data_IF_931098443103
#
_entry.id   IF_931098443103
#
_cell.length_a   1.000
_cell.length_b   1.000
_cell.length_c   1.000
_cell.angle_alpha   90.00
_cell.angle_beta   90.00
_cell.angle_gamma   90.00
#
_symmetry.space_group_name_H-M   'P 1'
#
loop_
_entity.id
_entity.type
_entity.pdbx_description
1 polymer ?
#
# COMPACT_ATOMS: atom_id res chain seq x y z
N UNK A 1 -19.06 -0.10 -9.23
CA UNK A 1 -18.24 -1.29 -8.64
C UNK A 1 -17.79 -0.94 -7.04
N UNK A 2 -18.05 -1.57 -5.97
CA UNK A 2 -17.54 -1.70 -4.53
C UNK A 2 -16.34 -1.58 -4.30
N UNK A 3 -15.54 -0.55 -3.45
CA UNK A 3 -14.32 -0.83 -3.78
C UNK A 3 -14.33 -1.80 -2.80
N UNK A 4 -12.80 -2.45 -2.42
CA UNK A 4 -12.44 -3.51 -1.73
C UNK A 4 -11.53 -3.13 -0.65
N UNK A 5 -11.80 -3.55 0.74
CA UNK A 5 -11.03 -3.00 1.03
C UNK A 5 -10.01 -4.63 2.28
N UNK A 6 -9.33 -4.43 2.24
CA UNK A 6 -8.00 -5.22 2.64
C UNK A 6 -8.51 -5.77 3.95
N UNK A 7 -9.45 -5.83 4.98
CA UNK A 7 -10.18 -6.75 6.04
C UNK A 7 -11.51 -6.95 5.71
N UNK A 8 -11.77 -6.41 4.47
CA UNK A 8 -13.48 -7.06 3.76
C UNK A 8 -13.61 -8.80 4.30
N UNK A 9 -14.55 -8.85 5.11
CA UNK A 9 -15.27 -10.34 5.31
C UNK A 9 -14.64 -10.69 6.47
N UNK A 10 -13.30 -10.43 6.69
CA UNK A 10 -12.67 -11.27 8.02
C UNK A 10 -13.53 -10.52 9.55
N UNK A 11 -13.52 -11.61 9.58
CA UNK A 11 -14.18 -11.81 11.81
C UNK A 11 -13.10 -10.94 12.35
N UNK A 12 -14.03 -10.41 13.13
CA UNK A 12 -13.29 -9.48 14.45
C UNK A 12 -11.88 -10.76 14.59
N UNK A 13 -12.23 -11.47 15.27
CA UNK A 13 -11.06 -12.20 15.81
C UNK A 13 -9.66 -12.66 14.75
N UNK A 14 -9.97 -12.67 13.58
CA UNK A 14 -9.09 -12.63 12.35
C UNK A 14 -8.16 -11.70 12.25
N UNK A 15 -8.93 -10.72 12.46
CA UNK A 15 -8.66 -9.12 12.29
C UNK A 15 -7.63 -9.09 13.49
N UNK A 16 -8.13 -9.11 14.80
CA UNK A 16 -7.56 -9.00 16.24
C UNK A 16 -6.33 -9.89 15.96
N UNK A 17 -6.19 -10.92 15.81
CA UNK A 17 -5.34 -11.95 15.57
C UNK A 17 -3.59 -11.70 14.02
N UNK A 18 -4.86 -10.83 13.10
CA UNK A 18 -3.54 -10.85 11.85
C UNK A 18 -2.79 -9.31 12.67
N UNK A 19 -3.59 -8.21 13.73
CA UNK A 19 -2.59 -7.22 14.02
C UNK A 19 -1.54 -7.19 15.30
N UNK A 20 -2.09 -8.28 16.12
CA UNK A 20 -1.06 -9.18 16.95
C UNK A 20 -0.12 -9.79 16.46
N UNK A 21 0.05 -10.25 14.97
CA UNK A 21 1.12 -10.70 14.55
C UNK A 21 1.98 -9.85 13.40
N UNK A 22 1.17 -8.43 13.58
CA UNK A 22 1.68 -7.10 12.66
C UNK A 22 2.44 -6.02 13.71
N UNK A 23 2.92 -5.27 12.63
CA UNK A 23 3.28 -4.07 12.97
C UNK A 23 2.52 -2.87 12.84
N UNK A 24 2.09 -1.99 14.14
CA UNK A 24 1.15 -0.70 13.82
C UNK A 24 2.50 0.20 14.19
N UNK A 25 2.57 1.07 13.31
CA UNK A 25 3.45 2.42 13.21
C UNK A 25 3.33 3.72 13.24
N UNK A 26 3.70 4.04 14.21
CA UNK A 26 3.03 6.01 13.63
C UNK A 26 4.25 6.64 13.45
N UNK A 27 3.87 7.46 12.02
CA UNK A 27 5.25 8.22 11.85
C UNK A 27 4.85 9.62 12.10
N UNK A 28 5.36 10.59 12.04
CA UNK A 28 5.82 11.56 12.44
C UNK A 28 5.85 12.55 10.62
N UNK A 29 5.24 13.71 10.35
CA UNK A 29 5.44 14.51 9.60
C UNK A 29 6.54 14.27 8.97
N UNK A 30 7.52 13.94 7.50
CA UNK A 30 8.49 14.22 6.91
C UNK A 30 9.24 12.65 7.47
N UNK A 31 8.38 11.93 8.36
CA UNK A 31 9.45 10.58 8.67
C UNK A 31 9.02 9.72 7.17
N UNK A 32 10.16 8.73 6.80
CA UNK A 32 10.51 7.99 5.84
C UNK A 32 9.56 6.69 6.15
N UNK A 33 8.74 5.94 5.64
CA UNK A 33 8.52 5.11 5.87
C UNK A 33 8.92 3.93 4.97
N UNK A 34 9.55 3.74 3.81
CA UNK A 34 10.13 3.43 3.40
C UNK A 34 11.28 4.19 1.79
N UNK A 35 12.48 3.92 1.60
CA UNK A 35 13.30 4.00 0.82
C UNK A 35 13.35 3.61 -0.16
N UNK A 36 13.64 4.34 -1.30
CA UNK A 36 14.18 3.70 -2.71
C UNK A 36 15.06 2.70 -2.68
N UNK A 37 15.11 1.35 -3.21
CA UNK A 37 15.63 0.26 -3.45
C UNK A 37 15.87 -0.80 -2.13
N UNK A 38 14.98 0.03 -1.63
CA UNK A 38 14.60 -1.45 0.17
C UNK A 38 13.83 -2.69 -0.60
N UNK A 39 14.64 -3.94 0.09
CA UNK A 39 13.68 -5.07 -0.29
C UNK A 39 12.49 -4.86 0.63
N UNK A 40 11.60 -4.67 -0.54
CA UNK A 40 9.76 -5.16 0.09
C UNK A 40 9.75 -6.34 1.03
N UNK A 41 9.22 -5.83 2.50
CA UNK A 41 9.20 -7.20 3.37
C UNK A 41 7.67 -6.67 4.46
N UNK A 42 6.85 -5.95 3.83
CA UNK A 42 5.61 -5.85 4.29
C UNK A 42 4.46 -5.42 3.54
N UNK A 43 3.36 -5.95 3.88
CA UNK A 43 1.95 -4.68 2.97
C UNK A 43 2.14 -3.80 4.35
N UNK A 44 1.54 -2.58 3.48
CA UNK A 44 1.60 -1.90 4.44
C UNK A 44 0.25 -0.79 3.81
N UNK A 45 -0.65 -0.45 5.01
CA UNK A 45 -2.10 -0.24 4.97
C UNK A 45 -2.30 0.87 5.85
N UNK A 46 -2.69 1.85 5.15
CA UNK A 46 -3.00 3.50 5.77
C UNK A 46 -4.36 3.17 6.86
N UNK A 47 -3.92 3.52 7.75
CA UNK A 47 -4.79 3.21 9.13
C UNK A 47 -5.71 4.90 8.96
N UNK A 48 -4.12 5.78 8.75
CA UNK A 48 -4.55 7.24 9.49
C UNK A 48 -3.88 7.86 9.02
N UNK A 49 -4.11 9.21 8.55
CA UNK A 49 -3.10 9.84 8.26
C UNK A 49 -2.64 10.28 6.40
N UNK A 50 -1.61 10.92 5.86
CA UNK A 50 -1.76 10.32 4.66
C UNK A 50 0.03 10.19 4.48
N UNK A 51 0.33 9.87 2.62
CA UNK A 51 1.58 9.63 2.59
C UNK A 51 2.01 9.30 1.39
N UNK A 52 2.65 9.99 0.95
CA UNK A 52 3.13 10.60 -0.37
C UNK A 52 4.36 9.39 -0.90
N UNK A 53 4.26 8.54 -2.00
CA UNK A 53 4.81 7.63 -2.62
C UNK A 53 5.66 8.91 -3.65
N UNK A 54 7.03 8.77 -3.74
CA UNK A 54 7.78 9.45 -4.57
C UNK A 54 9.22 8.90 -5.14
N UNK A 55 9.94 9.90 -6.50
CA UNK A 55 11.28 8.74 -6.73
C UNK A 55 11.82 10.30 -7.06
N UNK A 56 12.86 10.63 -6.20
CA UNK A 56 13.71 12.05 -6.48
C UNK A 56 14.69 11.25 -7.49
N UNK A 57 15.11 12.44 -8.49
CA UNK A 57 15.49 12.25 -9.50
C UNK A 57 17.13 13.06 -8.69
N UNK A 58 18.23 12.55 -9.68
CA UNK A 58 19.17 12.93 -9.23
C UNK A 58 19.72 14.05 -8.88
N UNK A 59 18.68 15.44 -9.93
CA UNK A 59 19.44 17.03 -9.79
C UNK A 59 18.30 17.41 -8.67
N UNK A 60 17.80 16.49 -7.79
CA UNK A 60 16.69 17.35 -6.91
C UNK A 60 15.79 17.42 -7.15
N UNK A 61 15.01 17.03 -8.11
CA UNK A 61 13.27 17.09 -8.43
C UNK A 61 12.59 15.76 -7.82
N UNK A 62 11.87 16.57 -6.74
CA UNK A 62 11.16 15.19 -6.39
C UNK A 62 9.61 14.88 -7.27
N UNK A 63 9.49 13.49 -7.81
CA UNK A 63 8.36 13.35 -8.79
C UNK A 63 7.29 12.62 -7.64
N UNK A 64 6.21 13.26 -7.32
CA UNK A 64 5.07 12.55 -7.05
C UNK A 64 4.66 11.71 -7.26
N UNK A 65 4.40 10.38 -7.20
CA UNK A 65 4.00 9.08 -8.06
C UNK A 65 2.58 9.04 -7.71
N UNK A 66 1.91 9.14 -6.13
CA UNK A 66 0.80 8.51 -5.44
C UNK A 66 1.04 9.45 -4.44
N UNK A 67 -0.61 9.88 -4.01
CA UNK A 67 -0.88 10.04 -2.43
C UNK A 67 -1.65 9.47 -2.18
N UNK A 68 -1.56 8.95 -1.25
CA UNK A 68 -2.49 7.74 -0.42
C UNK A 68 -3.02 8.52 0.89
N UNK A 69 -4.17 8.57 0.94
CA UNK A 69 -5.46 9.29 1.80
C UNK A 69 -5.81 8.43 2.27
N UNK A 70 -6.96 7.83 1.72
CA UNK A 70 -7.72 6.77 2.21
C UNK A 70 -7.72 5.64 3.31
N UNK A 71 -8.21 6.14 4.49
CA UNK A 71 -8.43 4.95 5.23
C UNK A 71 -8.12 2.97 4.50
N UNK A 72 -7.41 2.52 5.14
CA UNK A 72 -7.24 1.02 4.96
C UNK A 72 -7.30 0.84 3.31
N UNK A 73 -6.10 2.04 2.78
CA UNK A 73 -5.52 1.86 1.37
C UNK A 73 -4.24 1.10 1.44
N UNK A 74 -3.67 0.41 0.49
CA UNK A 74 -2.36 -0.30 0.39
C UNK A 74 -1.58 0.73 -0.51
N UNK A 75 -0.64 0.31 0.23
CA UNK A 75 0.48 1.26 -0.80
C UNK A 75 1.61 0.02 -1.11
N UNK A 76 2.73 0.25 -2.03
CA UNK A 76 3.60 -0.86 -2.29
C UNK A 76 3.44 -2.24 -2.65
N UNK A 77 2.41 -2.57 -2.91
CA UNK A 77 1.82 -3.91 -2.59
C UNK A 77 1.93 -4.54 -3.46
N UNK A 78 2.54 -4.41 -4.90
CA UNK A 78 2.62 -5.18 -5.87
C UNK A 78 4.00 -6.06 -5.68
N UNK A 79 5.07 -5.41 -5.01
CA UNK A 79 6.44 -5.43 -5.31
C UNK A 79 6.73 -6.71 -4.21
N UNK A 80 5.87 -6.63 -2.83
CA UNK A 80 5.84 -7.93 -2.33
C UNK A 80 6.24 -9.40 -3.34
N UNK A 81 5.10 -9.10 -4.40
CA UNK A 81 5.35 -10.41 -5.00
C UNK A 81 5.64 -10.55 -6.21
N UNK A 82 6.62 -9.48 -6.76
CA UNK A 82 7.66 -9.91 -7.58
C UNK A 82 9.23 -9.77 -7.23
N UNK A 83 9.52 -9.49 -6.53
CA UNK A 83 10.73 -10.05 -5.99
C UNK A 83 11.76 -9.01 -6.41
N UNK A 84 11.37 -7.80 -6.76
CA UNK A 84 12.08 -6.54 -7.02
C UNK A 84 12.03 -5.61 -5.92
N UNK A 85 12.92 -4.85 -6.06
CA UNK A 85 13.18 -3.63 -4.96
C UNK A 85 12.10 -2.60 -5.07
N UNK A 86 12.05 -1.87 -3.86
CA UNK A 86 11.04 -1.07 -3.97
C UNK A 86 11.82 0.11 -5.29
N UNK A 87 11.03 1.02 -5.60
CA UNK A 87 11.57 1.71 -6.95
C UNK A 87 11.17 2.86 -6.58
N UNK A 88 10.54 3.26 -5.81
CA UNK A 88 10.22 4.73 -4.89
C UNK A 88 10.43 4.65 -3.58
N UNK A 89 10.51 6.11 -2.90
CA UNK A 89 10.66 6.19 -1.47
C UNK A 89 8.85 6.24 -1.09
N UNK A 90 8.51 6.11 0.18
CA UNK A 90 7.00 6.49 0.80
C UNK A 90 7.75 7.72 2.01
N UNK A 91 6.78 8.87 2.10
CA UNK A 91 6.64 9.49 3.36
C UNK A 91 5.87 10.12 3.86
N UNK A 92 5.19 10.43 5.15
CA UNK A 92 4.53 10.89 5.70
C UNK A 92 4.34 12.09 5.47
N UNK A 93 3.24 12.20 4.99
CA UNK A 93 2.73 14.25 4.79
C UNK A 93 2.20 14.74 6.21
N UNK A 94 2.16 14.10 7.01
CA UNK A 94 1.56 14.12 8.32
C UNK A 94 1.28 13.06 9.00
N UNK A 95 1.13 13.35 10.20
CA UNK A 95 1.17 12.07 11.57
C UNK A 95 0.18 11.36 10.77
N UNK A 96 0.83 10.22 10.47
CA UNK A 96 0.14 8.60 9.81
C UNK A 96 0.50 7.29 10.81
N UNK A 97 -0.37 6.84 11.19
CA UNK A 97 0.07 5.31 11.62
C UNK A 97 -0.86 4.63 10.59
N UNK A 98 0.08 3.54 10.37
CA UNK A 98 0.78 2.41 9.40
C UNK A 98 0.26 1.01 9.87
N UNK A 99 -0.43 -0.05 9.49
CA UNK A 99 -0.44 -1.51 9.69
C UNK A 99 0.51 -1.67 8.92
N UNK A 100 1.59 -2.46 8.94
CA UNK A 100 2.47 -3.37 8.33
C UNK A 100 2.55 -4.74 8.98
N UNK A 101 2.17 -4.89 7.63
CA UNK A 101 1.53 -6.79 7.83
C UNK A 101 2.71 -7.58 6.72
N UNK A 102 3.71 -8.53 7.63
CA UNK A 102 4.64 -9.00 6.88
C UNK A 102 4.55 -9.81 6.34
N UNK A 103 5.28 -10.39 4.72
CA UNK A 103 4.77 -11.38 4.23
C UNK A 103 4.29 -12.48 4.50
N UNK A 104 5.42 -12.69 5.79
CA UNK A 104 5.28 -14.41 6.24
C UNK A 104 3.90 -14.44 6.85
N UNK A 105 3.42 -13.69 7.68
CA UNK A 105 1.52 -13.68 7.91
C UNK A 105 0.66 -13.34 7.11
N UNK A 106 0.68 -13.47 5.76
CA UNK A 106 -0.36 -12.98 4.46
C UNK A 106 -0.34 -14.28 4.10
N UNK A 107 0.17 -15.51 4.47
CA UNK A 107 0.32 -16.96 4.28
C UNK A 107 -1.03 -17.28 5.10
N UNK A 108 -0.79 -16.44 6.22
CA UNK A 108 -2.17 -17.33 7.25
C UNK A 108 -3.10 -16.94 7.16
N UNK A 109 -2.99 -15.85 6.07
CA UNK A 109 -4.94 -14.85 6.51
C UNK A 109 -5.00 -15.48 4.50
N UNK A 110 -5.65 -16.42 4.19
CA UNK A 110 -5.98 -16.37 2.83
C UNK A 110 -7.20 -15.48 2.54
N UNK A 111 -8.16 -14.84 3.46
CA UNK A 111 -8.47 -13.81 3.07
C UNK A 111 -8.39 -12.70 2.55
N UNK A 112 -7.23 -12.27 3.55
CA UNK A 112 -6.45 -11.29 2.97
C UNK A 112 -5.53 -11.49 1.14
N UNK A 113 -5.03 -12.46 1.10
CA UNK A 113 -4.53 -12.85 -0.23
C UNK A 113 -5.81 -12.45 -1.21
N UNK A 114 -7.06 -12.78 -1.04
CA UNK A 114 -8.02 -12.78 -2.00
C UNK A 114 -8.50 -11.33 -1.80
N UNK A 115 -8.53 -11.01 -0.89
CA UNK A 115 -8.87 -9.36 -1.03
C UNK A 115 -8.15 -8.43 -1.87
N UNK A 116 -6.39 -8.79 -1.68
CA UNK A 116 -5.57 -7.86 -2.10
C UNK A 116 -5.86 -8.40 -3.61
N UNK A 117 -5.95 -8.96 -4.13
CA UNK A 117 -6.28 -9.74 -5.34
C UNK A 117 -7.33 -8.91 -6.24
N UNK A 118 -8.28 -8.73 -5.84
CA UNK A 118 -9.52 -7.80 -6.05
C UNK A 118 -9.33 -6.50 -5.66
N UNK A 119 -8.59 -6.19 -5.17
CA UNK A 119 -8.56 -4.47 -5.12
C UNK A 119 -7.05 -4.69 -6.03
N UNK A 120 -6.11 -5.35 -6.30
CA UNK A 120 -5.04 -4.90 -7.41
C UNK A 120 -5.93 -5.48 -8.62
N UNK A 121 -6.63 -6.05 -8.88
CA UNK A 121 -7.56 -5.97 -9.58
C UNK A 121 -8.61 -4.94 -10.45
N UNK A 122 -9.06 -4.26 -9.50
CA UNK A 122 -9.85 -3.05 -9.21
C UNK A 122 -8.77 -2.01 -9.94
N UNK A 123 -8.25 -2.02 -9.39
CA UNK A 123 -6.91 -0.80 -9.83
C UNK A 123 -6.63 -1.17 -11.55
N UNK A 124 -6.73 -1.94 -11.48
CA UNK A 124 -5.98 -2.17 -13.33
C UNK A 124 -7.26 -1.81 -13.95
N UNK A 125 -8.10 -2.60 -13.41
CA UNK A 125 -9.19 -2.02 -14.40
C UNK A 125 -9.87 -0.79 -14.35
N UNK A 126 -9.33 0.45 -12.96
CA UNK A 126 -9.56 1.42 -13.38
C UNK A 126 -8.55 2.48 -14.29
N UNK A 127 -7.16 1.83 -14.29
CA UNK A 127 -5.97 2.59 -15.21
C UNK A 127 -6.09 1.68 -16.49
N UNK A 128 -6.84 0.60 -16.56
CA UNK A 128 -7.15 0.13 -17.85
C UNK A 128 -8.27 1.67 -18.96
N UNK A 129 -9.57 1.55 -18.13
CA UNK A 129 -10.66 2.51 -18.41
C UNK A 129 -9.72 3.89 -19.08
N UNK A 130 -8.62 4.77 -17.47
CA UNK A 130 -7.88 5.65 -18.19
C UNK A 130 -7.21 5.72 -19.20
N UNK A 131 -6.85 4.50 -19.51
CA UNK A 131 -6.05 4.35 -20.96
C UNK A 131 -6.92 4.22 -22.17
N UNK A 132 -7.48 3.62 -22.13
CA UNK A 132 -9.06 3.73 -23.12
C UNK A 132 -9.51 5.67 -23.52
N UNK A 133 -9.82 6.39 -22.36
CA UNK A 133 -9.91 7.21 -22.79
C UNK A 133 -9.04 8.40 -23.14
N UNK A 134 -7.58 8.10 -22.96
CA UNK A 134 -6.80 8.52 -23.69
C UNK A 134 -6.22 8.77 -25.02
N UNK A 135 -6.69 7.29 -25.52
CA UNK A 135 -6.10 6.61 -27.32
C UNK A 135 -7.94 7.37 -27.72
N UNK A 136 -8.62 7.49 -27.05
CA UNK A 136 -9.93 7.90 -27.85
C UNK A 136 -9.68 9.22 -28.19
N UNK A 137 -9.92 9.33 -30.06
CA UNK A 137 -9.98 10.26 -30.70
C UNK A 137 -11.06 11.34 -30.60
#
# INVERSE_FOLDING_TARGET
MKQMHILDQMKPEEVAELKAQSVTKTFQRREIIFHKEDTPKYLYVLLEGAVCVFDDTPDGTRNILTIIREPMDCFAEVYLFIDEKLPFSAEAMKKSTVLMIPRSVLHRFPRISRNLNVMLSQKAYTLSQKLKLLMKD
#
